data_IF_381866050731
#
_entry.id   IF_381866050731
#
_cell.length_a   1.000
_cell.length_b   1.000
_cell.length_c   1.000
_cell.angle_alpha   90.00
_cell.angle_beta   90.00
_cell.angle_gamma   90.00
#
_symmetry.space_group_name_H-M   'P 1'
#
loop_
_entity.id
_entity.type
_entity.pdbx_description
1 polymer ?
#
# COMPACT_ATOMS: atom_id res chain seq x y z
N UNK A 1 -6.80 21.44 -16.79
CA UNK A 1 -5.71 20.53 -17.29
C UNK A 1 -5.85 19.75 -17.98
N UNK A 2 -4.87 19.23 -19.12
CA UNK A 2 -5.34 18.40 -20.80
C UNK A 2 -5.15 16.93 -19.38
N UNK A 3 -5.71 16.58 -20.28
CA UNK A 3 -5.88 15.07 -19.19
C UNK A 3 -4.71 14.17 -19.47
N UNK A 4 -3.68 14.30 -19.86
CA UNK A 4 -2.44 13.79 -20.26
C UNK A 4 -1.89 13.50 -18.93
N UNK A 5 -1.87 15.21 -18.91
CA UNK A 5 -0.84 15.53 -17.33
C UNK A 5 -1.64 15.20 -16.47
N UNK A 6 -2.44 14.84 -16.15
CA UNK A 6 -3.63 13.78 -15.24
C UNK A 6 -2.69 12.79 -15.13
N UNK A 7 -2.88 12.33 -15.83
CA UNK A 7 -2.48 10.56 -16.30
C UNK A 7 -1.28 10.24 -15.71
N UNK A 8 0.06 11.14 -16.07
CA UNK A 8 1.21 11.23 -16.26
C UNK A 8 1.52 11.62 -14.50
N UNK A 9 1.08 12.25 -13.54
CA UNK A 9 0.75 12.56 -12.82
C UNK A 9 0.51 11.25 -11.76
N UNK A 10 -0.65 10.43 -12.00
CA UNK A 10 -0.99 9.35 -11.62
C UNK A 10 -0.26 8.15 -11.23
N UNK A 11 0.20 8.06 -12.54
CA UNK A 11 1.35 6.80 -12.80
C UNK A 11 2.73 7.37 -12.02
N UNK A 12 3.26 8.11 -12.25
CA UNK A 12 4.24 8.70 -11.24
C UNK A 12 4.02 8.83 -9.78
N UNK A 13 2.75 9.15 -8.95
CA UNK A 13 2.10 8.34 -7.88
C UNK A 13 1.86 7.54 -7.80
N UNK A 14 1.89 6.64 -8.60
CA UNK A 14 1.92 4.94 -8.16
C UNK A 14 3.53 4.33 -8.27
N UNK A 15 4.22 4.82 -9.28
CA UNK A 15 5.23 4.19 -9.45
C UNK A 15 5.86 4.78 -8.04
N UNK A 16 5.98 6.06 -7.30
CA UNK A 16 6.73 6.31 -6.19
C UNK A 16 5.95 5.15 -5.23
N UNK A 17 4.95 5.22 -4.82
CA UNK A 17 4.22 4.42 -3.54
C UNK A 17 4.45 2.97 -4.30
N UNK A 18 4.86 1.88 -5.20
CA UNK A 18 5.44 0.90 -5.53
C UNK A 18 7.06 1.18 -4.78
N UNK A 19 7.68 1.83 -5.30
CA UNK A 19 9.01 2.17 -5.03
C UNK A 19 9.06 1.83 -3.29
N UNK A 20 8.79 3.12 -2.60
CA UNK A 20 8.32 3.34 -1.22
C UNK A 20 8.55 1.95 -0.88
N UNK A 21 7.17 1.42 -0.93
CA UNK A 21 6.67 -0.48 -0.69
C UNK A 21 7.36 -1.44 -0.79
N UNK A 22 8.53 -1.62 -1.61
CA UNK A 22 9.52 -2.15 -1.94
C UNK A 22 10.65 -2.04 -1.17
N UNK A 23 11.03 -0.67 -0.48
CA UNK A 23 12.24 -0.55 -0.10
C UNK A 23 11.68 -0.73 1.79
N UNK A 24 9.95 -0.53 1.94
CA UNK A 24 10.12 -1.07 3.41
C UNK A 24 9.67 -2.35 3.46
N UNK A 25 9.17 -3.25 2.61
CA UNK A 25 9.03 -4.45 1.99
C UNK A 25 10.11 -5.00 2.80
N UNK A 26 11.71 -4.67 1.99
CA UNK A 26 12.76 -5.13 2.34
C UNK A 26 13.58 -4.87 3.04
N UNK A 27 13.42 -3.77 4.05
CA UNK A 27 13.94 -3.27 4.81
C UNK A 27 13.45 -2.74 6.30
N UNK A 28 12.16 -3.11 6.13
CA UNK A 28 11.36 -3.13 7.77
C UNK A 28 10.42 -4.41 7.56
N UNK A 29 9.86 -4.57 6.16
CA UNK A 29 8.69 -6.35 6.76
C UNK A 29 9.42 -7.02 6.95
N UNK A 30 10.29 -7.67 6.08
CA UNK A 30 11.40 -8.57 5.99
C UNK A 30 11.67 -8.91 7.30
N UNK A 31 13.02 -7.77 7.62
CA UNK A 31 13.37 -7.99 9.01
C UNK A 31 12.60 -8.35 10.48
N UNK A 32 11.23 -7.53 10.26
CA UNK A 32 10.17 -7.29 11.34
C UNK A 32 9.86 -9.63 11.15
N UNK A 33 8.91 -9.77 10.20
CA UNK A 33 9.31 -11.27 10.07
C UNK A 33 9.64 -12.54 10.65
N UNK A 34 10.93 -12.40 9.97
CA UNK A 34 11.96 -12.91 10.14
C UNK A 34 12.80 -12.91 12.08
N UNK A 35 12.41 -11.69 12.59
CA UNK A 35 12.43 -11.58 13.60
C UNK A 35 11.42 -12.79 14.59
N UNK A 36 9.85 -12.64 13.95
CA UNK A 36 9.35 -13.44 14.63
C UNK A 36 9.39 -15.12 14.36
N UNK A 37 10.55 -15.43 13.98
CA UNK A 37 11.02 -16.49 12.80
C UNK A 37 9.91 -16.94 11.89
N UNK A 38 8.98 -15.84 11.21
CA UNK A 38 8.55 -15.97 9.92
C UNK A 38 9.17 -16.92 8.78
N UNK A 39 9.42 -17.65 8.25
CA UNK A 39 10.54 -16.98 6.88
C UNK A 39 9.66 -16.14 5.86
N UNK A 40 10.62 -15.12 5.50
CA UNK A 40 10.17 -14.44 4.38
C UNK A 40 10.73 -14.96 3.25
N UNK A 41 10.58 -16.31 2.91
CA UNK A 41 10.59 -16.71 1.86
C UNK A 41 9.28 -17.36 1.13
N UNK A 42 9.32 -17.01 0.16
CA UNK A 42 7.79 -17.72 -1.40
C UNK A 42 7.91 -16.02 -1.94
N UNK A 43 6.27 -15.85 -2.39
CA UNK A 43 5.72 -14.94 -3.16
C UNK A 43 5.94 -13.22 -2.61
N UNK A 44 7.22 -12.80 -2.25
CA UNK A 44 7.47 -11.43 -2.06
C UNK A 44 6.40 -10.23 -2.84
N UNK A 45 6.16 -10.66 -3.76
CA UNK A 45 5.66 -9.76 -4.69
C UNK A 45 3.73 -9.03 -4.40
N UNK A 46 3.15 -10.42 -3.24
CA UNK A 46 1.71 -9.93 -3.22
C UNK A 46 2.15 -9.27 -1.36
N UNK A 47 3.20 -9.34 -0.60
CA UNK A 47 3.19 -8.59 0.72
C UNK A 47 3.91 -7.49 -0.01
N UNK A 48 4.73 -7.18 -0.95
CA UNK A 48 4.99 -5.82 -1.36
C UNK A 48 3.58 -4.95 -2.17
N UNK A 49 2.83 -5.53 -2.76
CA UNK A 49 1.94 -5.06 -3.02
C UNK A 49 0.77 -4.44 -2.34
N UNK A 50 0.83 -5.33 -1.12
CA UNK A 50 -0.28 -4.64 -0.12
C UNK A 50 0.62 -3.72 0.82
N UNK A 51 2.01 -4.08 1.13
CA UNK A 51 2.93 -2.17 1.58
C UNK A 51 2.71 -1.11 1.20
N UNK A 52 2.64 -1.70 -0.45
CA UNK A 52 2.51 -0.45 -1.11
C UNK A 52 0.95 0.20 -1.01
N UNK A 53 0.32 -0.66 -0.87
CA UNK A 53 -1.32 0.22 -0.96
C UNK A 53 -1.61 0.47 0.53
N UNK A 54 -1.10 -0.32 1.50
CA UNK A 54 -1.53 0.71 2.71
C UNK A 54 -0.50 1.65 2.66
N UNK A 55 0.72 2.01 2.23
CA UNK A 55 1.18 3.28 1.53
C UNK A 55 0.40 4.32 1.03
N UNK A 56 -0.33 3.70 0.09
CA UNK A 56 -0.81 4.66 -0.54
C UNK A 56 -2.39 5.30 -0.14
N UNK A 57 -2.89 4.41 0.83
CA UNK A 57 -3.90 4.56 1.51
C UNK A 57 -3.38 5.78 2.58
N UNK A 58 -2.61 5.59 3.15
CA UNK A 58 -2.14 6.27 4.16
C UNK A 58 -2.10 7.61 3.47
N UNK A 59 -1.36 7.90 2.35
CA UNK A 59 -1.17 8.66 1.64
C UNK A 59 -2.26 9.75 1.10
N UNK A 60 -3.42 8.61 1.33
CA UNK A 60 -4.86 9.43 0.24
C UNK A 60 -5.66 10.16 1.32
N UNK A 61 -5.46 9.33 2.73
CA UNK A 61 -5.85 9.86 4.03
C UNK A 61 -5.58 10.77 4.63
N UNK A 62 -4.20 11.09 4.77
CA UNK A 62 -3.44 11.99 4.78
C UNK A 62 -3.82 13.45 4.17
N UNK A 63 -3.43 13.23 2.75
CA UNK A 63 -3.93 14.12 1.76
C UNK A 63 -5.74 14.55 1.47
N UNK A 64 -6.65 13.91 2.03
CA UNK A 64 -7.75 14.38 2.38
C UNK A 64 -7.83 15.01 3.79
N UNK A 65 -7.18 14.49 4.73
CA UNK A 65 -7.55 15.45 5.99
C UNK A 65 -6.81 16.09 5.93
N UNK A 66 -5.59 16.83 6.05
CA UNK A 66 -4.70 17.14 6.61
C UNK A 66 -3.86 18.38 4.80
N UNK A 67 -3.71 17.84 4.41
CA UNK A 67 -3.27 19.00 2.93
C UNK A 67 -3.97 19.56 2.24
N UNK A 68 -4.80 18.49 1.93
CA UNK A 68 -5.83 18.99 0.31
C UNK A 68 -7.46 19.11 0.41
N UNK A 69 -7.56 19.52 1.42
CA UNK A 69 -9.18 19.07 1.97
C UNK A 69 -10.16 19.89 0.73
N UNK A 70 -9.88 20.21 0.06
CA UNK A 70 -10.84 20.72 -0.74
C UNK A 70 -10.42 19.66 -2.52
N UNK A 71 -9.32 18.99 -2.52
CA UNK A 71 -9.01 18.19 -3.83
C UNK A 71 -9.94 16.85 -3.71
N UNK A 72 -10.55 17.67 -4.99
CA UNK A 72 -11.98 16.17 -5.62
C UNK A 72 -11.41 14.74 -5.51
N UNK A 73 -10.21 14.95 -6.25
CA UNK A 73 -9.35 13.82 -6.18
C UNK A 73 -9.56 12.95 -5.24
N UNK A 74 -8.66 13.51 -3.91
CA UNK A 74 -8.95 12.69 -2.55
C UNK A 74 -10.41 11.93 -2.09
N UNK A 75 -11.63 13.10 -2.01
CA UNK A 75 -12.72 12.57 -1.80
C UNK A 75 -13.47 11.57 -3.01
N UNK A 76 -13.02 11.85 -4.14
CA UNK A 76 -13.74 10.28 -4.65
C UNK A 76 -12.61 9.40 -4.36
N UNK A 77 -11.18 8.84 -3.97
CA UNK A 77 -10.65 7.85 -3.77
C UNK A 77 -11.57 7.30 -2.01
N UNK A 78 -11.45 8.25 -0.95
CA UNK A 78 -11.81 7.78 0.18
C UNK A 78 -13.51 7.25 -0.10
N UNK A 79 -14.45 7.54 -0.86
CA UNK A 79 -16.19 7.37 -1.23
C UNK A 79 -15.79 5.89 -1.82
N UNK A 80 -14.92 5.37 -2.12
CA UNK A 80 -14.64 4.18 -3.37
C UNK A 80 -14.47 3.01 -2.42
N UNK A 81 -15.49 2.27 -2.84
CA UNK A 81 -15.97 0.90 -2.14
C UNK A 81 -14.58 -0.21 -3.00
N UNK A 82 -14.25 -0.03 -3.70
CA UNK A 82 -12.64 -0.93 -4.33
C UNK A 82 -11.30 -0.18 -3.22
N UNK A 83 -11.70 1.12 -2.96
CA UNK A 83 -10.34 1.26 -2.21
C UNK A 83 -10.62 0.90 -0.72
N UNK A 84 -11.92 0.62 -0.34
CA UNK A 84 -11.65 -0.04 1.21
C UNK A 84 -11.56 -1.31 0.89
N UNK A 85 -12.03 -2.11 -0.47
CA UNK A 85 -11.71 -3.54 -0.33
C UNK A 85 -10.32 -3.93 -0.12
N UNK A 86 -9.71 -3.30 -1.50
CA UNK A 86 -8.18 -3.26 -1.33
C UNK A 86 -7.51 -2.84 -0.10
N UNK A 87 -7.89 -2.21 0.80
CA UNK A 87 -7.28 -1.77 1.94
C UNK A 87 -7.32 -2.63 3.39
N UNK A 88 -9.12 -3.40 3.02
CA UNK A 88 -8.78 -4.92 4.43
C UNK A 88 -7.74 -5.42 3.62
N UNK A 89 -8.09 -6.19 2.32
CA UNK A 89 -7.42 -7.00 1.35
C UNK A 89 -5.60 -6.65 1.60
N UNK A 90 -5.08 -5.77 1.60
CA UNK A 90 -3.45 -5.44 2.04
C UNK A 90 -3.63 -5.69 3.43
N UNK A 91 -4.18 -5.13 4.17
CA UNK A 91 -3.71 -5.52 5.55
C UNK A 91 -4.12 -6.84 5.74
N UNK A 92 -5.25 -7.71 5.28
CA UNK A 92 -5.25 -9.11 5.69
C UNK A 92 -3.78 -9.53 5.27
N UNK A 93 -3.34 -9.58 3.89
CA UNK A 93 -2.21 -10.21 3.52
C UNK A 93 -1.05 -9.62 4.32
N UNK A 94 -0.56 -8.59 4.61
CA UNK A 94 0.43 -8.21 5.34
C UNK A 94 0.26 -8.38 6.70
N UNK A 95 -0.65 -8.90 7.43
CA UNK A 95 -0.65 -9.32 8.97
C UNK A 95 -1.06 -10.76 9.09
N UNK A 96 -1.84 -11.47 7.88
CA UNK A 96 -1.93 -12.88 8.26
C UNK A 96 -0.59 -13.66 8.43
N UNK A 97 0.21 -13.41 8.28
CA UNK A 97 1.62 -14.40 8.23
C UNK A 97 1.89 -14.48 10.26
N UNK A 98 1.68 -13.34 10.82
CA UNK A 98 1.72 -13.60 12.01
C UNK A 98 0.53 -13.76 12.65
N UNK A 99 -0.40 -14.39 12.24
CA UNK A 99 -1.16 -14.98 13.03
C UNK A 99 -1.00 -16.90 12.43
N UNK A 100 -0.82 -17.07 11.44
CA UNK A 100 -0.18 -18.26 11.16
C UNK A 100 1.04 -19.04 11.56
N UNK A 101 1.91 -17.72 11.51
CA UNK A 101 3.43 -18.21 12.40
C UNK A 101 4.35 -18.78 10.26
N UNK A 102 3.80 -18.76 9.14
CA UNK A 102 4.21 -18.65 8.22
C UNK A 102 3.84 -17.53 7.25
N UNK A 103 4.74 -17.27 6.13
CA UNK A 103 4.08 -16.49 4.97
C UNK A 103 3.16 -17.35 4.25
N UNK A 104 1.78 -17.54 3.74
CA UNK A 104 1.19 -18.81 3.01
C UNK A 104 1.13 -18.05 1.83
N UNK A 105 2.26 -16.95 1.42
CA UNK A 105 2.18 -16.82 0.10
C UNK A 105 3.48 -16.79 -0.69
#
# INVERSE_FOLDING_TARGET
>A
MEEWKQVLFRLIEATIMLAIGLLVTLTILKPIYEHFEIPFLGNVWVNWFGVSYLFFVFYTVIGRFLLCKNSELFKHRIKSVLFWLFFVGATYVVFIPFIKGENPF
#
